data_IF_987185729215
#
_entry.id   IF_987185729215
#
_cell.length_a   1.000
_cell.length_b   1.000
_cell.length_c   1.000
_cell.angle_alpha   90.00
_cell.angle_beta   90.00
_cell.angle_gamma   90.00
#
_symmetry.space_group_name_H-M   'P 1'
#
loop_
_entity.id
_entity.type
_entity.pdbx_description
1 polymer ?
#
# COMPACT_ATOMS: atom_id res chain seq x y z
N UNK A 1 7.06 -7.31 -4.65
CA UNK A 1 5.94 -7.50 -4.99
C UNK A 1 5.56 -7.43 -6.59
N UNK A 2 5.16 -8.68 -7.57
CA UNK A 2 4.62 -8.41 -8.57
C UNK A 2 3.34 -8.22 -8.81
N UNK A 3 2.96 -6.88 -9.27
CA UNK A 3 1.84 -6.76 -9.78
C UNK A 3 1.01 -7.10 -11.26
N UNK A 4 -0.28 -7.24 -11.75
CA UNK A 4 -0.73 -7.01 -13.03
C UNK A 4 -0.88 -6.40 -13.13
N UNK A 5 -1.00 -5.86 -14.41
CA UNK A 5 -1.79 -4.96 -15.74
C UNK A 5 -2.80 -5.29 -15.90
N UNK A 6 -3.82 -4.36 -15.51
CA UNK A 6 -5.21 -4.70 -15.77
C UNK A 6 -6.38 -3.84 -16.65
N UNK A 7 -6.21 -4.13 -17.74
CA UNK A 7 -6.96 -2.82 -18.87
C UNK A 7 -7.98 -1.92 -18.01
N UNK A 8 -8.73 -0.93 -17.97
CA UNK A 8 -10.11 -0.40 -17.32
C UNK A 8 -10.89 -0.95 -18.13
N UNK A 9 -10.90 -1.59 -19.35
CA UNK A 9 -12.28 -1.97 -19.98
C UNK A 9 -12.92 -3.48 -19.83
N UNK A 10 -11.55 -3.95 -18.85
CA UNK A 10 -11.80 -5.45 -18.76
C UNK A 10 -12.54 -5.18 -16.90
N UNK A 11 -12.45 -4.52 -16.43
CA UNK A 11 -12.84 -3.73 -15.33
C UNK A 11 -14.13 -3.71 -15.28
N UNK A 12 -14.13 -2.43 -16.29
CA UNK A 12 -15.81 -1.71 -16.16
C UNK A 12 -16.44 -2.96 -16.87
N UNK A 13 -16.46 -3.89 -17.77
CA UNK A 13 -17.21 -5.06 -18.43
C UNK A 13 -17.39 -5.86 -16.44
N UNK A 14 -16.57 -6.18 -16.08
CA UNK A 14 -16.83 -7.00 -14.98
C UNK A 14 -17.69 -6.05 -13.64
N UNK A 15 -17.88 -5.37 -13.48
CA UNK A 15 -19.02 -4.39 -12.86
C UNK A 15 -18.05 -3.36 -12.04
N UNK A 16 -16.52 -3.54 -12.40
CA UNK A 16 -15.84 -2.49 -11.67
C UNK A 16 -15.21 -1.25 -12.22
N UNK A 17 -15.66 0.07 -11.42
CA UNK A 17 -14.99 1.54 -12.48
C UNK A 17 -13.70 1.60 -11.80
N UNK A 18 -13.25 2.12 -12.61
CA UNK A 18 -11.82 3.21 -12.12
C UNK A 18 -11.58 4.12 -12.68
N UNK A 19 -12.00 5.16 -12.27
CA UNK A 19 -11.74 6.43 -12.59
C UNK A 19 -10.43 6.83 -13.17
N UNK A 20 -10.15 7.30 -14.52
CA UNK A 20 -9.08 7.63 -15.35
C UNK A 20 -8.29 8.46 -14.51
N UNK A 21 -6.68 7.75 -14.71
CA UNK A 21 -5.26 8.08 -14.21
C UNK A 21 -4.77 8.77 -15.40
N UNK A 22 -4.93 9.04 -16.76
CA UNK A 22 -4.56 9.12 -17.64
C UNK A 22 -3.88 7.80 -18.51
N UNK A 23 -4.35 6.68 -18.03
CA UNK A 23 -3.52 5.33 -18.49
C UNK A 23 -4.64 4.14 -18.60
N UNK A 24 -4.84 3.65 -19.66
CA UNK A 24 -5.89 2.85 -20.10
C UNK A 24 -5.85 1.75 -19.00
N UNK A 25 -4.93 0.70 -18.47
CA UNK A 25 -4.61 -0.01 -17.67
C UNK A 25 -4.34 0.78 -16.21
N UNK A 26 -4.29 -0.15 -14.77
CA UNK A 26 -4.05 -0.40 -13.60
C UNK A 26 -3.45 -1.20 -13.25
N UNK A 27 -2.18 -0.74 -12.75
CA UNK A 27 -1.48 -1.83 -11.50
C UNK A 27 -2.14 -2.64 -10.58
N UNK A 28 -2.29 -4.03 -10.24
CA UNK A 28 -3.05 -4.12 -8.91
C UNK A 28 -2.33 -5.45 -8.68
N UNK A 29 -2.52 -5.50 -7.15
CA UNK A 29 -1.62 -6.86 -6.51
C UNK A 29 -2.15 -7.83 -6.93
N UNK A 30 -1.37 -9.32 -7.54
CA UNK A 30 -1.87 -10.38 -7.83
C UNK A 30 -2.70 -10.75 -7.24
N UNK A 31 -2.69 -11.09 -5.65
CA UNK A 31 -4.29 -11.22 -4.80
C UNK A 31 -5.06 -9.92 -4.82
N UNK A 32 -5.73 -9.48 -5.58
CA UNK A 32 -7.43 -8.82 -5.86
C UNK A 32 -8.78 -9.71 -6.37
N UNK A 33 -9.09 -9.58 -4.92
CA UNK A 33 -10.85 -9.93 -4.98
C UNK A 33 -11.88 -8.81 -5.03
N UNK A 34 -12.35 -8.70 -6.32
CA UNK A 34 -13.22 -7.28 -5.92
C UNK A 34 -14.65 -8.10 -6.33
N UNK A 35 -15.74 -7.63 -5.31
CA UNK A 35 -17.39 -7.95 -5.45
C UNK A 35 -17.72 -6.25 -6.76
N UNK A 36 -18.56 -6.95 -7.64
CA UNK A 36 -19.33 -5.81 -8.01
C UNK A 36 -20.69 -5.62 -7.30
N UNK A 37 -20.88 -4.33 -7.74
CA UNK A 37 -20.41 -3.23 -8.48
C UNK A 37 -19.86 -2.94 -6.98
N UNK A 38 -18.42 -1.81 -7.79
CA UNK A 38 -17.97 -1.20 -7.16
C UNK A 38 -16.77 -0.64 -7.76
N UNK A 39 -16.33 0.80 -7.23
CA UNK A 39 -15.19 1.27 -7.78
C UNK A 39 -13.82 1.41 -6.86
N UNK A 40 -12.55 1.22 -7.50
CA UNK A 40 -11.35 1.93 -6.93
C UNK A 40 -11.29 3.05 -7.06
N UNK A 41 -11.57 4.04 -7.82
CA UNK A 41 -11.59 5.25 -7.90
C UNK A 41 -10.05 5.66 -8.05
N UNK A 42 -9.71 6.77 -7.21
CA UNK A 42 -8.17 6.96 -7.67
C UNK A 42 -7.35 6.31 -6.59
N UNK A 43 -7.75 5.59 -5.60
CA UNK A 43 -6.80 4.49 -4.21
C UNK A 43 -5.40 3.57 -4.84
N UNK A 44 -4.15 4.00 -4.80
CA UNK A 44 -3.52 2.96 -5.29
C UNK A 44 -3.48 1.70 -3.79
N UNK A 45 -3.47 0.71 -4.47
CA UNK A 45 -3.59 -0.74 -3.89
C UNK A 45 -2.43 -1.79 -3.69
N UNK A 46 -1.98 -2.13 -2.70
CA UNK A 46 -0.44 -2.61 -2.62
C UNK A 46 -0.78 -4.26 -2.04
N UNK A 47 0.43 -5.16 -2.17
CA UNK A 47 0.20 -6.55 -1.40
C UNK A 47 -0.72 -7.20 -1.66
N UNK A 48 -2.08 -6.61 -1.23
CA UNK A 48 -3.13 -7.97 -1.49
C UNK A 48 -4.59 -6.83 -0.98
N UNK A 49 -5.30 -6.99 -2.00
CA UNK A 49 -7.01 -6.72 -1.48
C UNK A 49 -7.77 -7.80 -1.92
N UNK A 50 -9.40 -7.55 -0.55
CA UNK A 50 -10.57 -7.90 -0.89
C UNK A 50 -11.32 -6.34 -0.35
N UNK A 51 -11.95 -6.34 -1.52
CA UNK A 51 -13.04 -5.37 -1.34
C UNK A 51 -14.69 -5.55 -1.68
N UNK A 52 -15.34 -5.46 -1.02
CA UNK A 52 -17.44 -5.88 -0.85
C UNK A 52 -17.42 -4.60 -1.81
N UNK A 53 -18.89 -5.36 -2.12
CA UNK A 53 -19.51 -4.45 -2.74
C UNK A 53 -20.00 -2.86 -2.41
N UNK A 54 -20.21 -1.85 -3.40
CA UNK A 54 -20.46 -0.90 -3.10
C UNK A 54 -19.33 -0.25 -1.96
N UNK A 55 -17.76 -0.68 -2.16
CA UNK A 55 -17.30 0.05 -0.61
C UNK A 55 -16.70 0.38 -2.18
N UNK A 56 -15.87 1.97 -1.78
CA UNK A 56 -14.68 2.19 -2.22
C UNK A 56 -14.24 3.58 -1.36
N UNK A 57 -12.76 4.03 -1.89
CA UNK A 57 -11.92 5.27 -1.57
C UNK A 57 -11.55 6.01 -2.42
N UNK A 58 -11.78 7.32 -2.29
CA UNK A 58 -12.10 7.85 -2.91
C UNK A 58 -10.33 8.62 -3.51
N UNK A 59 -9.28 8.13 -2.95
CA UNK A 59 -7.76 8.17 -3.41
C UNK A 59 -7.14 7.87 -2.26
N UNK A 60 -5.79 7.83 -2.23
CA UNK A 60 -5.00 7.74 -0.92
C UNK A 60 -4.02 6.18 -1.43
N UNK A 61 -4.06 5.66 0.15
CA UNK A 61 -3.22 3.77 -0.53
C UNK A 61 -4.08 3.30 0.50
N UNK A 62 -4.11 1.65 -0.05
CA UNK A 62 -4.33 1.01 0.58
C UNK A 62 -3.59 -0.54 1.04
N UNK A 63 -2.75 -1.05 1.49
CA UNK A 63 -2.06 -2.43 1.30
C UNK A 63 -2.51 -3.32 2.46
N UNK A 64 -2.61 -4.52 1.73
CA UNK A 64 -2.66 -5.96 2.52
C UNK A 64 -4.44 -5.57 3.38
N UNK A 65 -5.58 -5.57 2.69
CA UNK A 65 -6.35 -4.67 3.41
C UNK A 65 -7.48 -6.06 2.82
N UNK A 66 -8.53 -6.59 3.82
CA UNK A 66 -9.77 -7.16 3.94
C UNK A 66 -11.03 -6.50 4.20
N UNK A 67 -11.90 -5.74 3.08
CA UNK A 67 -12.64 -4.53 3.29
C UNK A 67 -14.16 -4.68 2.93
N UNK A 68 -14.86 -4.98 3.68
CA UNK A 68 -15.84 -5.09 3.82
C UNK A 68 -17.15 -4.01 2.89
N UNK A 69 -18.55 -4.98 2.46
CA UNK A 69 -19.69 -4.23 1.80
C UNK A 69 -19.98 -2.67 2.19
N UNK A 70 -20.25 -1.70 1.48
CA UNK A 70 -20.86 -0.53 1.52
C UNK A 70 -19.88 0.53 2.69
N UNK A 71 -18.57 0.34 2.12
CA UNK A 71 -18.14 1.32 3.06
C UNK A 71 -17.48 2.41 2.53
N UNK A 72 -17.00 3.28 2.96
CA UNK A 72 -17.11 4.84 2.11
C UNK A 72 -15.42 4.97 2.40
N UNK A 73 -14.62 5.36 1.91
CA UNK A 73 -13.38 6.33 2.51
C UNK A 73 -13.13 7.27 2.19
N UNK A 74 -13.34 8.36 2.25
CA UNK A 74 -12.26 9.81 1.81
C UNK A 74 -11.20 10.21 1.07
N UNK A 75 -10.67 11.37 0.36
CA UNK A 75 -9.38 11.36 -0.24
C UNK A 75 -8.03 11.44 0.66
N UNK A 76 -7.77 10.70 0.58
CA UNK A 76 -5.77 10.88 1.12
C UNK A 76 -6.14 9.75 2.46
N UNK A 77 -6.70 9.21 2.22
CA UNK A 77 -7.27 8.12 3.40
C UNK A 77 -5.77 6.88 3.54
N UNK A 78 -5.66 6.52 4.38
CA UNK A 78 -3.96 5.56 4.40
C UNK A 78 -4.60 4.60 5.20
N UNK A 79 -4.41 2.99 4.69
CA UNK A 79 -4.96 2.05 5.05
C UNK A 79 -3.89 1.02 5.09
N UNK A 80 -4.13 0.07 6.25
CA UNK A 80 -2.64 -0.94 6.62
C UNK A 80 -1.52 -0.49 6.34
N UNK A 81 -0.89 1.20 6.79
CA UNK A 81 0.64 1.41 6.46
C UNK A 81 1.35 0.30 7.57
N UNK A 82 2.45 -0.37 7.29
CA UNK A 82 3.10 -1.19 7.98
C UNK A 82 4.02 -0.12 8.78
N UNK A 83 4.23 -0.43 9.95
CA UNK A 83 5.53 0.29 11.13
C UNK A 83 6.39 -0.01 11.08
N UNK A 84 7.57 0.96 11.34
CA UNK A 84 8.79 0.72 11.10
C UNK A 84 9.11 -0.14 12.98
N UNK A 85 10.11 -0.46 12.35
CA UNK A 85 10.81 -2.14 13.86
C UNK A 85 10.93 -0.65 15.09
N UNK A 86 9.95 -1.24 15.99
CA UNK A 86 9.88 -0.41 17.27
C UNK A 86 10.71 -0.75 18.71
N UNK A 87 11.12 -2.11 18.47
CA UNK A 87 11.23 -3.04 18.79
C UNK A 87 13.14 -3.33 18.50
N UNK A 88 13.41 -3.24 17.64
CA UNK A 88 15.01 -3.20 17.63
C UNK A 88 15.48 -1.74 17.88
N UNK A 89 17.04 -1.70 17.58
CA UNK A 89 17.69 -0.41 18.55
C UNK A 89 17.80 1.33 17.71
N UNK A 90 16.96 0.56 16.51
CA UNK A 90 16.39 2.55 15.77
C UNK A 90 15.15 1.78 15.14
N UNK A 91 14.14 2.51 14.76
CA UNK A 91 13.25 2.68 13.75
C UNK A 91 13.78 3.43 12.34
N UNK A 92 14.86 3.67 12.50
CA UNK A 92 15.99 3.62 11.53
C UNK A 92 16.45 2.89 9.88
N UNK A 93 15.69 3.21 9.19
CA UNK A 93 16.36 2.51 8.06
C UNK A 93 17.97 1.82 7.78
N UNK A 94 18.83 2.40 8.32
CA UNK A 94 20.26 1.93 8.98
C UNK A 94 19.87 0.36 9.15
N UNK A 95 19.00 0.46 10.24
CA UNK A 95 18.57 -0.73 10.91
C UNK A 95 18.50 -2.02 9.81
N UNK A 96 17.44 -2.12 9.08
CA UNK A 96 16.73 -2.82 8.57
C UNK A 96 16.92 -2.96 6.62
N UNK A 97 17.16 -1.81 6.18
CA UNK A 97 17.03 -1.91 4.38
C UNK A 97 17.59 -2.66 4.24
N UNK A 98 19.15 -2.80 4.29
CA UNK A 98 20.46 -4.06 4.43
C UNK A 98 20.92 -3.70 2.72
N UNK A 99 20.83 -2.03 2.17
CA UNK A 99 20.94 -1.44 1.03
C UNK A 99 21.00 -0.30 1.25
N UNK A 100 21.39 0.28 0.30
CA UNK A 100 21.67 1.79 -0.35
C UNK A 100 20.45 2.75 0.37
N UNK A 101 20.75 3.31 1.50
CA UNK A 101 19.54 4.64 2.65
C UNK A 101 19.33 5.48 1.51
N UNK A 102 20.29 6.48 1.14
CA UNK A 102 20.69 7.40 0.50
C UNK A 102 21.02 7.81 -0.63
N UNK A 103 20.35 7.96 -1.76
CA UNK A 103 21.08 8.10 -3.19
C UNK A 103 22.36 9.60 -3.11
N UNK A 104 23.53 9.72 -2.62
CA UNK A 104 24.54 10.42 -1.86
C UNK A 104 25.66 10.56 -3.01
N UNK A 105 26.15 11.74 -3.27
CA UNK A 105 27.58 11.82 -3.78
C UNK A 105 28.19 11.76 -3.07
N UNK A 106 29.95 11.59 -3.40
CA UNK A 106 30.97 11.14 -2.74
C UNK A 106 31.65 12.14 -1.47
N UNK A 107 31.39 13.40 -1.59
CA UNK A 107 31.93 14.50 -0.95
C UNK A 107 31.86 14.69 0.31
N UNK A 108 30.94 13.82 1.26
CA UNK A 108 30.85 14.10 2.62
C UNK A 108 31.71 13.35 3.35
N UNK A 109 32.28 13.90 4.47
CA UNK A 109 33.11 13.00 5.70
C UNK A 109 32.45 11.84 6.09
N UNK A 110 33.34 10.82 5.71
CA UNK A 110 32.92 9.16 5.59
C UNK A 110 31.96 9.04 4.76
N UNK A 111 31.03 9.43 3.57
CA UNK A 111 30.75 8.62 2.52
C UNK A 111 31.08 7.01 2.06
N UNK A 112 32.73 7.06 2.13
CA UNK A 112 32.92 5.61 1.81
C UNK A 112 31.87 4.41 2.76
N UNK A 113 32.37 4.89 3.86
CA UNK A 113 31.38 4.31 5.13
C UNK A 113 30.20 4.00 4.90
N UNK A 114 29.65 5.14 5.01
CA UNK A 114 27.97 5.50 4.63
C UNK A 114 27.69 4.78 3.80
N UNK A 115 27.95 4.27 2.06
CA UNK A 115 27.69 3.36 1.04
C UNK A 115 28.08 2.08 1.20
N UNK A 116 29.43 1.67 2.15
CA UNK A 116 29.19 0.25 2.25
C UNK A 116 28.85 -0.36 3.16
N UNK A 117 27.68 0.35 4.43
CA UNK A 117 27.34 0.19 5.99
C UNK A 117 26.05 -0.88 5.36
N UNK A 118 26.46 -1.73 6.13
CA UNK A 118 24.98 -2.83 6.03
C UNK A 118 25.45 -4.11 7.32
N UNK A 119 23.43 -3.39 7.72
CA UNK A 119 23.14 -4.25 8.85
C UNK A 119 22.86 -5.32 8.58
N UNK A 120 23.44 -6.53 9.28
CA UNK A 120 22.88 -7.45 9.15
C UNK A 120 21.78 -8.23 10.44
N UNK A 121 20.96 -8.94 9.81
CA UNK A 121 19.70 -9.16 11.04
C UNK A 121 19.56 -10.70 10.19
N UNK A 122 19.10 -11.41 11.45
CA UNK A 122 18.34 -12.80 10.81
C UNK A 122 16.82 -12.91 11.52
N UNK A 123 16.13 -11.52 11.19
CA UNK A 123 14.53 -11.53 11.71
C UNK A 123 14.42 -10.42 10.95
N UNK A 124 12.83 -10.17 10.33
CA UNK A 124 12.61 -9.47 9.25
C UNK A 124 12.16 -7.62 10.28
N UNK A 125 12.46 -6.89 9.58
CA UNK A 125 12.02 -5.79 10.56
C UNK A 125 10.49 -5.14 10.77
N UNK A 126 9.66 -5.84 9.90
CA UNK A 126 8.41 -5.88 10.33
C UNK A 126 7.86 -6.78 9.56
N UNK A 127 6.69 -6.99 10.11
CA UNK A 127 5.56 -8.38 9.71
C UNK A 127 5.13 -7.88 8.73
N UNK A 128 4.42 -7.94 7.60
CA UNK A 128 3.13 -7.67 6.93
C UNK A 128 2.01 -7.84 7.46
N UNK A 129 1.47 -6.75 8.35
CA UNK A 129 -0.34 -7.14 8.81
C UNK A 129 -1.15 -7.06 8.15
N UNK A 130 -2.42 -7.60 7.93
CA UNK A 130 -3.70 -7.73 7.08
C UNK A 130 -4.65 -6.55 7.79
N UNK A 131 -5.30 -5.59 7.43
CA UNK A 131 -5.59 -4.87 7.51
C UNK A 131 -7.57 -5.37 7.43
N UNK A 132 -8.09 -5.63 8.53
CA UNK A 132 -9.44 -5.85 8.43
C UNK A 132 -11.11 -4.70 8.98
N UNK A 133 -11.54 -3.95 8.11
CA UNK A 133 -12.32 -3.25 8.26
C UNK A 133 -13.89 -3.93 7.68
N UNK A 134 -14.68 -3.94 8.44
CA UNK A 134 -15.61 -5.05 8.38
C UNK A 134 -17.12 -3.47 7.35
N UNK A 135 -18.11 -4.32 7.30
CA UNK A 135 -19.44 -3.74 6.92
C UNK A 135 -19.63 -2.31 7.37
N UNK A 136 -20.40 -1.88 6.15
CA UNK A 136 -20.87 0.01 6.76
C UNK A 136 -20.04 0.65 7.86
N UNK A 137 -18.77 0.90 6.85
CA UNK A 137 -17.49 1.53 8.25
C UNK A 137 -17.78 2.94 7.10
N UNK A 138 -17.69 3.88 7.61
CA UNK A 138 -17.15 5.38 6.88
C UNK A 138 -15.78 5.41 7.61
N UNK A 139 -15.21 6.21 7.19
CA UNK A 139 -13.60 6.75 7.07
C UNK A 139 -13.65 8.28 6.59
N UNK A 140 -13.06 9.26 7.72
CA UNK A 140 -12.98 10.83 6.85
C UNK A 140 -11.74 11.10 6.09
N UNK A 141 -11.58 11.85 5.17
CA UNK A 141 -10.25 12.58 4.49
C UNK A 141 -8.77 12.53 5.37
N UNK A 142 -8.33 11.87 4.91
CA UNK A 142 -6.78 12.03 5.59
C UNK A 142 -6.91 11.22 6.89
N UNK A 143 -7.56 10.38 6.84
CA UNK A 143 -7.17 9.32 7.98
C UNK A 143 -6.06 8.41 7.96
N UNK A 144 -5.54 8.18 9.17
CA UNK A 144 -4.24 6.97 8.86
C UNK A 144 -5.03 5.62 9.73
N UNK A 145 -4.77 4.90 9.21
CA UNK A 145 -5.29 3.05 9.72
C UNK A 145 -4.03 2.41 9.79
N UNK A 146 -3.40 2.46 11.10
CA UNK A 146 -1.92 1.70 11.24
C UNK A 146 -2.51 -0.17 10.87
N UNK A 147 -1.61 -0.99 10.56
CA UNK A 147 -1.52 -2.41 10.63
C UNK A 147 -1.39 -3.01 11.59
#
# INVERSE_FOLDING_TARGET
MVKLSVPLKALRRSGIEVLSRGAPNINLPLHTVLEAPGSLKWTQYEHSIELGAFSYQVSGYCFAARIGRYCSFGEGTQIGRQNHPTDWASTSPAFYLGDQMYDLGETFANADLFHNYRFKTNTPATDAKITSIGNDVWIGHGAYIAA
#
